data_IF_382132329614
#
_entry.id   IF_382132329614
#
_cell.length_a   1.000
_cell.length_b   1.000
_cell.length_c   1.000
_cell.angle_alpha   90.00
_cell.angle_beta   90.00
_cell.angle_gamma   90.00
#
_symmetry.space_group_name_H-M   'P 1'
#
loop_
_entity.id
_entity.type
_entity.pdbx_description
1 polymer ?
#
# COMPACT_ATOMS: atom_id res chain seq x y z
N UNK A 1 -12.48 -3.80 6.86
CA UNK A 1 -12.93 -2.97 7.24
C UNK A 1 -13.88 -1.35 6.37
N UNK A 2 -14.49 -1.44 6.51
CA UNK A 2 -15.11 -0.27 5.67
C UNK A 2 -14.77 1.07 5.95
N UNK A 3 -14.30 1.89 4.71
CA UNK A 3 -14.23 3.76 5.00
C UNK A 3 -14.56 4.38 4.03
N UNK A 4 -16.08 5.06 4.22
CA UNK A 4 -16.04 6.11 2.80
C UNK A 4 -15.81 6.97 3.63
N UNK A 5 -14.90 7.62 3.22
CA UNK A 5 -14.76 9.69 3.98
C UNK A 5 -14.91 10.44 2.70
N UNK A 6 -15.99 10.86 2.27
CA UNK A 6 -16.26 11.74 0.73
C UNK A 6 -15.54 12.82 1.79
N UNK A 7 -14.22 13.51 1.84
CA UNK A 7 -12.92 14.31 2.15
C UNK A 7 -12.87 15.23 0.67
N UNK A 8 -13.66 16.30 0.92
CA UNK A 8 -14.37 17.42 -0.13
C UNK A 8 -12.89 17.86 -0.73
N UNK A 9 -12.13 18.37 0.34
CA UNK A 9 -11.03 19.09 0.63
C UNK A 9 -9.63 18.41 -0.40
N UNK A 10 -9.97 16.75 -0.36
CA UNK A 10 -8.74 15.88 -1.58
C UNK A 10 -8.91 15.88 -2.26
N UNK A 11 -9.77 16.67 -2.80
CA UNK A 11 -10.65 16.54 -4.31
C UNK A 11 -9.59 18.01 -5.14
N UNK A 12 -9.63 19.31 -4.28
CA UNK A 12 -9.28 20.35 -4.70
C UNK A 12 -7.42 20.01 -4.53
N UNK A 13 -6.80 19.37 -3.77
CA UNK A 13 -5.62 19.06 -3.46
C UNK A 13 -5.12 17.91 -4.56
N UNK A 14 -5.96 16.96 -4.87
CA UNK A 14 -5.52 16.04 -6.22
C UNK A 14 -5.71 16.70 -7.58
N UNK A 15 -6.10 17.70 -7.91
CA UNK A 15 -6.83 18.99 -8.98
C UNK A 15 -5.11 19.39 -8.77
N UNK A 16 -4.11 19.43 -8.39
CA UNK A 16 -2.56 20.27 -8.53
C UNK A 16 -1.80 18.91 -8.78
N UNK A 17 -0.95 19.39 -10.09
CA UNK A 17 -0.12 18.39 -11.05
C UNK A 17 1.00 17.83 -9.89
N UNK A 18 0.72 16.65 -10.07
CA UNK A 18 1.68 16.11 -9.06
C UNK A 18 1.65 15.29 -7.72
N UNK A 19 1.55 16.29 -7.09
CA UNK A 19 1.54 15.98 -5.08
C UNK A 19 0.40 15.84 -4.64
N UNK A 20 -0.30 15.84 -5.01
CA UNK A 20 -2.06 16.02 -4.15
C UNK A 20 -1.98 14.56 -3.85
N UNK A 21 -1.82 13.62 -4.25
CA UNK A 21 -1.66 11.77 -3.60
C UNK A 21 -0.98 11.48 -3.09
N UNK A 22 -0.32 12.03 -2.61
CA UNK A 22 0.99 11.20 -1.35
C UNK A 22 0.52 12.09 -0.01
N UNK A 23 -0.09 13.49 0.06
CA UNK A 23 -0.08 14.12 0.90
C UNK A 23 -2.13 13.23 1.39
N UNK A 24 -2.50 12.92 0.96
CA UNK A 24 -3.69 12.16 1.19
C UNK A 24 -3.66 10.88 1.86
N UNK A 25 -2.17 10.36 1.50
CA UNK A 25 -1.65 9.24 1.89
C UNK A 25 -1.43 8.78 3.54
N UNK A 26 -0.68 9.97 3.85
CA UNK A 26 -0.30 10.32 4.92
C UNK A 26 -0.90 10.92 6.06
N UNK A 27 -2.54 11.14 5.40
CA UNK A 27 -3.27 11.97 6.43
C UNK A 27 -3.93 10.38 7.04
N UNK A 28 -3.48 9.19 6.56
CA UNK A 28 -4.42 8.46 6.76
C UNK A 28 -3.98 7.50 7.99
N UNK A 29 -5.05 6.96 8.88
CA UNK A 29 -4.52 5.99 9.77
C UNK A 29 -3.95 4.47 9.44
N UNK A 30 -3.14 4.30 8.81
CA UNK A 30 -2.61 3.17 7.73
C UNK A 30 -1.15 3.08 7.56
N UNK A 31 -1.02 1.67 7.65
CA UNK A 31 0.66 1.91 6.90
C UNK A 31 0.54 1.52 5.76
N UNK A 32 1.81 2.11 5.23
CA UNK A 32 1.88 2.49 3.81
C UNK A 32 3.34 2.20 2.88
N UNK A 33 4.04 1.68 2.58
CA UNK A 33 5.34 1.58 2.57
C UNK A 33 5.33 1.61 0.63
N UNK A 34 6.21 2.41 -0.11
CA UNK A 34 6.39 2.32 -1.66
C UNK A 34 7.60 2.52 -2.19
N UNK A 35 8.26 2.29 -3.02
CA UNK A 35 9.89 2.75 -3.25
C UNK A 35 9.20 4.36 -3.51
N UNK A 36 8.26 4.92 -4.70
CA UNK A 36 8.16 5.67 -5.04
C UNK A 36 6.76 6.52 -5.34
N UNK A 37 6.63 7.86 -5.14
CA UNK A 37 5.76 8.10 -5.81
C UNK A 37 5.39 7.96 -7.43
N UNK A 38 4.00 8.06 -7.95
CA UNK A 38 3.84 7.95 -9.53
C UNK A 38 2.98 8.65 -9.77
N UNK A 39 2.83 10.09 -10.54
CA UNK A 39 1.61 10.55 -10.53
C UNK A 39 1.04 10.09 -11.86
N UNK A 40 1.07 9.28 -12.69
CA UNK A 40 0.40 8.63 -13.95
C UNK A 40 -0.55 7.54 -13.33
N UNK A 41 -1.95 7.50 -13.87
CA UNK A 41 -2.98 6.43 -13.46
C UNK A 41 -2.38 5.16 -13.90
N UNK A 42 -2.70 4.25 -13.40
CA UNK A 42 -2.58 2.79 -13.74
C UNK A 42 -3.47 2.58 -14.73
N UNK A 43 -3.05 1.87 -15.69
CA UNK A 43 -3.77 1.08 -16.27
C UNK A 43 -4.97 -0.38 -16.04
N UNK A 44 -6.39 0.17 -16.26
CA UNK A 44 -7.71 -0.55 -15.61
C UNK A 44 -7.75 -2.42 -16.46
N UNK A 45 -7.20 -2.83 -16.75
CA UNK A 45 -7.07 -3.95 -17.96
C UNK A 45 -7.71 -5.20 -16.82
N UNK A 46 -7.62 -5.04 -15.69
CA UNK A 46 -7.95 -6.21 -14.87
C UNK A 46 -7.53 -7.37 -14.81
N UNK A 47 -6.48 -7.06 -15.20
CA UNK A 47 -5.75 -8.33 -15.05
C UNK A 47 -4.25 -8.98 -14.19
N UNK A 48 -3.79 -9.93 -13.90
CA UNK A 48 -3.71 -9.66 -12.32
C UNK A 48 -3.67 -11.43 -12.11
N UNK A 49 -3.14 -12.00 -11.33
CA UNK A 49 -2.91 -12.95 -10.33
C UNK A 49 -3.52 -12.92 -8.43
N UNK A 50 -4.45 -13.46 -8.17
CA UNK A 50 -4.68 -13.55 -6.65
C UNK A 50 -4.53 -14.76 -5.86
N UNK A 51 -3.91 -14.37 -4.91
CA UNK A 51 -3.69 -16.15 -4.08
C UNK A 51 -2.21 -16.67 -5.16
N UNK A 52 -1.45 -15.76 -5.51
CA UNK A 52 -0.11 -16.51 -6.34
C UNK A 52 1.09 -15.86 -5.30
N UNK A 53 1.77 -16.97 -5.05
CA UNK A 53 2.84 -16.56 -4.19
C UNK A 53 3.90 -15.63 -5.05
N UNK A 54 4.41 -14.62 -4.39
CA UNK A 54 5.12 -13.74 -5.00
C UNK A 54 6.35 -13.60 -4.16
N UNK A 55 7.32 -13.25 -5.03
CA UNK A 55 8.49 -12.62 -4.34
C UNK A 55 9.13 -11.03 -5.09
N UNK A 56 9.60 -10.41 -4.03
CA UNK A 56 9.55 -8.92 -4.02
C UNK A 56 10.44 -8.55 -2.89
N UNK A 57 11.37 -7.95 -2.96
CA UNK A 57 12.45 -6.76 -2.25
C UNK A 57 12.92 -7.86 -1.27
N UNK A 58 13.06 -8.99 -2.49
CA UNK A 58 14.33 -10.00 -1.58
C UNK A 58 13.61 -11.25 -0.32
N UNK A 59 12.02 -11.04 -0.31
CA UNK A 59 11.22 -11.79 0.61
C UNK A 59 10.45 -12.60 -0.48
N UNK A 60 10.11 -13.85 0.03
CA UNK A 60 9.34 -14.59 -0.60
C UNK A 60 7.59 -14.51 0.37
N UNK A 61 6.66 -14.12 -0.43
CA UNK A 61 5.54 -13.76 0.52
C UNK A 61 4.18 -14.81 -0.29
N UNK A 62 4.07 -15.73 0.84
CA UNK A 62 2.88 -16.58 0.63
C UNK A 62 1.11 -16.81 0.86
N UNK A 63 -0.01 -16.53 0.63
CA UNK A 63 -1.36 -16.48 0.95
C UNK A 63 -0.70 -17.26 2.69
N UNK A 64 -1.44 -16.54 3.80
CA UNK A 64 -1.70 -16.81 4.61
C UNK A 64 -0.10 -16.62 5.79
N UNK A 65 0.56 -15.99 5.45
CA UNK A 65 2.12 -15.68 5.79
C UNK A 65 1.77 -14.10 6.63
N UNK A 66 2.26 -13.92 7.89
CA UNK A 66 2.07 -13.06 8.59
C UNK A 66 3.29 -11.72 8.21
N UNK A 67 3.00 -10.24 8.28
CA UNK A 67 4.05 -9.34 7.62
C UNK A 67 4.02 -8.07 8.78
N UNK A 68 5.70 -7.93 9.21
CA UNK A 68 5.68 -7.36 9.76
C UNK A 68 6.57 -5.90 9.06
N UNK A 69 6.13 -4.63 9.59
CA UNK A 69 7.02 -3.92 9.15
C UNK A 69 6.96 -2.38 10.17
N UNK A 70 8.01 -2.27 10.08
CA UNK A 70 8.39 -0.57 11.17
C UNK A 70 9.02 0.46 10.21
N UNK A 71 10.21 0.97 10.99
CA UNK A 71 10.92 1.75 10.08
C UNK A 71 11.93 1.55 9.45
N UNK A 72 12.46 0.51 10.21
CA UNK A 72 13.76 -0.25 9.20
C UNK A 72 13.45 -1.32 8.51
N UNK A 73 12.70 -1.59 8.47
CA UNK A 73 11.99 -2.91 7.61
C UNK A 73 10.88 -3.54 7.29
N UNK A 74 10.52 -4.58 6.83
CA UNK A 74 9.66 -5.80 6.36
C UNK A 74 10.03 -7.01 6.62
N UNK A 75 9.38 -7.64 7.58
CA UNK A 75 9.89 -8.88 8.10
C UNK A 75 8.52 -9.90 7.76
N UNK A 76 8.67 -11.16 6.72
CA UNK A 76 7.64 -12.42 6.74
C UNK A 76 7.81 -13.18 8.00
N UNK A 77 6.92 -14.01 8.23
CA UNK A 77 7.05 -14.89 9.00
C UNK A 77 6.00 -16.25 8.79
N UNK A 78 6.02 -17.37 8.99
CA UNK A 78 5.20 -18.90 8.21
C UNK A 78 4.04 -18.46 9.29
N UNK A 79 4.24 -17.86 10.79
CA UNK A 79 3.59 -18.51 11.70
C UNK A 79 3.49 -16.71 12.53
N UNK A 80 2.66 -16.73 13.46
CA UNK A 80 2.19 -15.29 14.59
C UNK A 80 3.88 -15.38 15.18
N UNK A 81 4.10 -14.09 15.76
CA UNK A 81 5.19 -13.69 16.47
C UNK A 81 4.84 -13.85 17.51
N UNK A 82 4.85 -14.60 18.69
CA UNK A 82 5.35 -13.89 19.56
C UNK A 82 5.76 -13.09 19.87
N UNK A 83 5.59 -11.31 20.48
CA UNK A 83 6.22 -10.28 21.15
C UNK A 83 5.67 -10.23 22.56
#
# INVERSE_FOLDING_TARGET
>A
MKVFDNNVFARELLETKGEGRVLVINACDIGVRALASHPVKPNKNRVGEVHTPIYIGGAFVRDGEWLYADSDGILVSKTELSI
#
